data_IF_497295813251
#
_entry.id   IF_497295813251
#
_cell.length_a   1.000
_cell.length_b   1.000
_cell.length_c   1.000
_cell.angle_alpha   90.00
_cell.angle_beta   90.00
_cell.angle_gamma   90.00
#
_symmetry.space_group_name_H-M   'P 1'
#
loop_
_entity.id
_entity.type
_entity.pdbx_description
1 polymer ?
#
# COMPACT_ATOMS: atom_id res chain seq x y z
N UNK A 1 19.15 22.66 -17.38
CA UNK A 1 18.57 22.71 -15.59
C UNK A 1 18.11 21.40 -15.65
N UNK A 2 18.94 20.50 -14.31
CA UNK A 2 18.15 18.79 -14.58
C UNK A 2 17.49 18.81 -13.84
N UNK A 3 16.18 17.79 -13.75
CA UNK A 3 15.01 18.30 -13.35
C UNK A 3 15.16 18.06 -11.44
N UNK A 4 16.31 17.57 -11.16
CA UNK A 4 17.01 17.62 -10.01
C UNK A 4 17.12 19.20 -9.08
N UNK A 5 17.56 19.88 -10.09
CA UNK A 5 17.47 21.49 -9.51
C UNK A 5 16.45 22.18 -9.05
N UNK A 6 14.81 21.81 -9.28
CA UNK A 6 13.63 22.33 -9.36
C UNK A 6 12.88 22.20 -7.94
N UNK A 7 13.44 20.83 -7.19
CA UNK A 7 12.83 20.60 -5.94
C UNK A 7 13.52 20.32 -4.88
N UNK A 8 13.57 20.42 -3.59
CA UNK A 8 14.51 20.13 -2.86
C UNK A 8 14.25 18.99 -2.29
N UNK A 9 15.59 18.09 -1.54
CA UNK A 9 15.47 17.08 -0.89
C UNK A 9 14.18 16.22 -0.43
N UNK A 10 13.43 16.85 0.38
CA UNK A 10 12.12 16.88 1.60
C UNK A 10 10.90 16.96 0.36
N UNK A 11 11.02 17.61 -0.47
CA UNK A 11 10.12 18.07 -1.86
C UNK A 11 9.66 16.39 -1.91
N UNK A 12 10.96 15.96 -3.39
CA UNK A 12 11.25 14.89 -3.36
C UNK A 12 10.81 13.64 -2.69
N UNK A 13 11.43 13.28 -1.70
CA UNK A 13 10.90 12.46 -1.13
C UNK A 13 9.66 12.12 -0.16
N UNK A 14 9.15 13.10 -0.04
CA UNK A 14 7.62 13.43 1.22
C UNK A 14 6.80 13.71 0.42
N UNK A 15 7.10 14.58 -0.47
CA UNK A 15 5.79 15.88 -0.70
C UNK A 15 5.26 15.59 -1.74
N UNK A 16 6.06 15.29 -3.12
CA UNK A 16 5.78 15.49 -4.29
C UNK A 16 4.38 14.42 -5.09
N UNK A 17 4.89 12.91 -4.34
CA UNK A 17 4.35 11.77 -4.10
C UNK A 17 3.08 11.54 -3.94
N UNK A 18 2.69 12.15 -1.87
CA UNK A 18 1.74 12.00 -1.25
C UNK A 18 0.62 13.11 -2.46
N UNK A 19 1.11 13.95 -2.96
CA UNK A 19 0.53 15.47 -3.74
C UNK A 19 -0.11 14.84 -4.87
N UNK A 20 0.69 13.94 -5.67
CA UNK A 20 0.39 13.61 -6.69
C UNK A 20 -0.82 12.40 -6.53
N UNK A 21 -1.35 12.01 -5.60
CA UNK A 21 -2.39 11.03 -5.33
C UNK A 21 -3.60 11.72 -4.37
N UNK A 22 -3.35 13.13 -3.84
CA UNK A 22 -4.15 14.06 -3.69
C UNK A 22 -4.21 13.69 -1.67
N UNK A 23 -3.21 13.25 -1.19
CA UNK A 23 -3.18 12.77 0.03
C UNK A 23 -2.12 13.97 0.67
N UNK A 24 -2.06 14.05 2.24
CA UNK A 24 -1.49 14.86 2.68
C UNK A 24 -0.57 13.67 3.06
N UNK A 25 1.04 14.11 3.80
CA UNK A 25 2.03 13.10 3.89
C UNK A 25 1.20 11.95 5.34
N UNK A 26 0.80 12.38 5.83
CA UNK A 26 0.00 11.75 7.34
C UNK A 26 -0.76 10.77 6.94
N UNK A 27 -2.02 11.02 5.49
CA UNK A 27 -3.11 10.23 5.03
C UNK A 27 -2.06 9.04 4.30
N UNK A 28 -1.04 9.24 3.56
CA UNK A 28 -0.40 8.39 2.43
C UNK A 28 0.51 7.40 4.02
N UNK A 29 0.82 8.17 4.82
CA UNK A 29 1.89 7.08 5.27
C UNK A 29 1.12 6.01 6.30
N UNK A 30 -0.08 6.57 6.73
CA UNK A 30 -1.30 5.69 7.38
C UNK A 30 -1.90 4.48 6.66
N UNK A 31 -2.12 5.11 5.54
CA UNK A 31 -2.67 4.30 4.17
C UNK A 31 -1.68 3.14 3.90
N UNK A 32 -0.43 3.63 3.29
CA UNK A 32 0.60 2.69 2.96
C UNK A 32 0.65 1.55 4.11
N UNK A 33 1.02 1.96 5.14
CA UNK A 33 0.98 1.12 6.59
C UNK A 33 -0.01 0.46 6.95
N UNK A 34 -1.08 0.73 6.73
CA UNK A 34 -2.44 -0.03 6.76
C UNK A 34 -2.31 -0.99 5.46
N UNK A 35 -2.39 -1.06 4.44
CA UNK A 35 -1.57 -1.83 3.43
C UNK A 35 -0.97 -2.85 3.74
N UNK A 36 0.35 -2.44 4.21
CA UNK A 36 1.72 -2.91 4.86
C UNK A 36 1.35 -4.37 5.63
N UNK A 37 0.78 -3.74 6.90
CA UNK A 37 0.23 -4.34 8.14
C UNK A 37 -0.98 -5.88 7.24
N UNK A 38 -2.13 -5.32 6.39
CA UNK A 38 -2.55 -6.16 6.01
C UNK A 38 -1.77 -7.47 5.51
N UNK A 39 -1.30 -6.89 4.07
CA UNK A 39 -0.38 -7.53 3.20
C UNK A 39 0.57 -8.65 4.40
N UNK A 40 1.44 -8.47 4.88
CA UNK A 40 2.08 -8.60 5.92
C UNK A 40 1.37 -10.42 6.92
N UNK A 41 -0.17 -9.84 7.39
CA UNK A 41 -0.64 -10.50 7.70
C UNK A 41 -1.39 -11.87 6.54
N UNK A 42 -1.78 -11.19 5.52
CA UNK A 42 -1.66 -11.93 4.34
C UNK A 42 -1.05 -13.10 4.02
N UNK A 43 0.31 -12.36 3.84
CA UNK A 43 1.18 -13.27 3.37
C UNK A 43 1.81 -14.19 4.58
N UNK A 44 1.74 -14.21 6.20
CA UNK A 44 1.35 -15.19 7.10
C UNK A 44 0.51 -16.35 6.74
N UNK A 45 -0.92 -16.05 6.94
CA UNK A 45 -1.32 -17.21 6.17
C UNK A 45 -1.32 -18.00 4.94
N UNK A 46 -0.63 -17.07 3.94
CA UNK A 46 -0.56 -17.99 2.79
C UNK A 46 0.44 -19.22 2.76
N UNK A 47 1.51 -18.72 3.06
CA UNK A 47 2.51 -19.26 3.87
C UNK A 47 1.76 -20.59 4.80
N UNK A 48 1.21 -20.29 5.36
CA UNK A 48 0.29 -21.19 6.32
C UNK A 48 -0.53 -22.28 5.29
N UNK A 49 -0.76 -21.49 4.32
CA UNK A 49 -2.00 -22.42 3.51
C UNK A 49 -0.86 -23.07 2.80
N UNK A 50 0.37 -22.69 1.91
CA UNK A 50 1.23 -23.63 1.46
C UNK A 50 1.99 -25.06 1.83
N UNK A 51 1.81 -24.85 3.09
CA UNK A 51 2.39 -26.08 4.13
C UNK A 51 1.48 -26.85 4.49
N UNK A 52 -0.16 -26.27 4.66
CA UNK A 52 -1.25 -26.63 5.65
C UNK A 52 -2.55 -26.78 4.30
N UNK A 53 -2.44 -27.23 3.26
CA UNK A 53 -3.52 -26.44 1.95
C UNK A 53 -5.10 -26.22 2.80
N UNK A 54 -5.36 -26.89 3.79
CA UNK A 54 -6.88 -26.85 4.17
C UNK A 54 -7.00 -25.80 5.27
N UNK A 55 -6.12 -24.94 5.61
CA UNK A 55 -6.14 -23.42 6.16
C UNK A 55 -6.27 -22.42 5.39
N UNK A 56 -6.72 -21.57 5.86
CA UNK A 56 -7.19 -19.82 5.10
C UNK A 56 -7.29 -20.72 3.67
N UNK A 57 -8.04 -21.39 3.06
CA UNK A 57 -8.26 -21.81 1.70
C UNK A 57 -9.02 -20.14 0.92
N UNK A 58 -9.05 -19.59 1.45
CA UNK A 58 -10.03 -18.23 0.20
C UNK A 58 -8.95 -16.45 0.93
N UNK A 59 -8.04 -17.02 2.12
CA UNK A 59 -7.73 -15.99 2.62
C UNK A 59 -6.95 -15.10 1.65
N UNK A 60 -6.17 -15.42 0.84
CA UNK A 60 -5.22 -14.65 -0.46
C UNK A 60 -6.03 -13.99 -1.75
N UNK A 61 -7.57 -14.48 -1.90
CA UNK A 61 -8.45 -14.27 -2.79
C UNK A 61 -8.84 -12.84 -2.14
N UNK A 62 -9.33 -12.90 -1.05
CA UNK A 62 -10.10 -12.05 0.23
C UNK A 62 -9.56 -10.90 0.49
N UNK A 63 -7.95 -11.33 0.81
CA UNK A 63 -7.19 -10.29 0.97
C UNK A 63 -6.78 -9.17 -0.51
N UNK A 64 -6.75 -10.13 -1.30
CA UNK A 64 -6.37 -9.32 -2.61
C UNK A 64 -7.58 -8.17 -3.14
N UNK A 65 -8.90 -8.94 -2.77
CA UNK A 65 -10.01 -8.44 -3.24
C UNK A 65 -10.17 -6.74 -2.23
N UNK A 66 -9.97 -7.43 -0.38
CA UNK A 66 -10.01 -6.10 -0.01
C UNK A 66 -8.97 -5.10 -0.38
N UNK A 67 -7.64 -4.86 -0.72
CA UNK A 67 -6.88 -4.58 -0.71
C UNK A 67 -6.93 -3.41 -2.11
N UNK A 68 -7.72 -4.07 -3.19
CA UNK A 68 -7.96 -3.35 -4.54
C UNK A 68 -9.09 -2.56 -4.18
N UNK A 69 -10.00 -3.08 -3.45
CA UNK A 69 -10.71 -2.18 -2.88
C UNK A 69 -10.37 -0.33 -1.84
N UNK A 70 -9.73 -1.12 -1.10
CA UNK A 70 -9.02 -0.05 -0.64
C UNK A 70 -8.34 1.12 -1.39
N UNK A 71 -7.38 0.72 -2.46
CA UNK A 71 -7.00 1.61 -3.48
C UNK A 71 -7.58 1.87 -4.36
N UNK A 72 -8.54 1.75 -4.81
CA UNK A 72 -9.03 1.86 -5.68
C UNK A 72 -10.34 3.23 -4.81
N UNK A 73 -10.22 3.28 -3.61
CA UNK A 73 -11.50 4.41 -3.09
C UNK A 73 -10.32 5.49 -2.11
N UNK A 74 -8.99 5.33 -2.27
CA UNK A 74 -8.09 6.11 -1.62
C UNK A 74 -7.05 6.91 -2.62
N UNK A 75 -7.05 8.12 -2.18
CA UNK A 75 -6.53 9.07 -2.89
C UNK A 75 -7.47 9.70 -4.15
N UNK A 76 -6.45 10.63 -5.44
CA UNK A 76 -7.18 11.36 -6.50
C UNK A 76 -6.92 9.79 -7.40
N UNK A 77 -7.67 9.72 -8.87
CA UNK A 77 -6.95 8.85 -9.99
C UNK A 77 -6.67 9.48 -10.95
#
# INVERSE_FOLDING_TARGET
MKVYDLFTPIEMWFSLHPQSVCMSYMEHLRFSGMLAGRMCIGGIKALIHAIFPQMYITSSTELIRDLDQKLTEAGCK
#
